data_IF_212141358815
#
_entry.id   IF_212141358815
#
_cell.length_a   1.000
_cell.length_b   1.000
_cell.length_c   1.000
_cell.angle_alpha   90.00
_cell.angle_beta   90.00
_cell.angle_gamma   90.00
#
_symmetry.space_group_name_H-M   'P 1'
#
loop_
_entity.id
_entity.type
_entity.pdbx_description
1 polymer ?
#
# COMPACT_ATOMS: atom_id res chain seq x y z
N UNK A 1 -27.95 -18.29 -4.40
CA UNK A 1 -27.26 -16.90 -3.88
C UNK A 1 -26.44 -17.84 -2.80
N UNK A 2 -25.67 -17.79 -2.90
CA UNK A 2 -24.02 -18.16 -1.86
C UNK A 2 -23.58 -16.96 -1.39
N UNK A 3 -23.46 -17.50 0.07
CA UNK A 3 -23.19 -16.39 1.01
C UNK A 3 -21.37 -16.43 0.84
N UNK A 4 -21.23 -14.94 0.55
CA UNK A 4 -20.54 -14.65 0.00
C UNK A 4 -19.39 -14.02 1.48
N UNK A 5 -20.14 -14.68 2.96
CA UNK A 5 -19.68 -14.14 3.81
C UNK A 5 -18.14 -14.51 4.55
N UNK A 6 -17.64 -15.67 3.99
CA UNK A 6 -17.15 -15.76 4.98
C UNK A 6 -15.41 -16.00 4.24
N UNK A 7 -14.93 -14.88 3.38
CA UNK A 7 -14.26 -15.27 3.12
C UNK A 7 -13.43 -13.26 2.88
N UNK A 8 -14.34 -12.67 2.95
CA UNK A 8 -14.38 -11.31 2.70
C UNK A 8 -13.27 -10.40 3.96
N UNK A 9 -12.92 -10.99 5.63
CA UNK A 9 -12.28 -10.14 6.34
C UNK A 9 -11.14 -10.19 5.95
N UNK A 10 -10.46 -12.09 5.85
CA UNK A 10 -9.04 -12.20 6.11
C UNK A 10 -8.59 -11.62 4.81
N UNK A 11 -9.72 -11.67 3.43
CA UNK A 11 -8.50 -11.20 2.27
C UNK A 11 -8.43 -9.76 2.35
N UNK A 12 -9.01 -8.89 3.51
CA UNK A 12 -9.13 -6.81 3.58
C UNK A 12 -7.94 -7.05 4.44
N UNK A 13 -7.78 -7.72 5.71
CA UNK A 13 -6.47 -7.84 6.25
C UNK A 13 -5.57 -8.00 5.64
N UNK A 14 -5.09 -9.00 5.16
CA UNK A 14 -3.99 -9.42 3.58
C UNK A 14 -3.55 -8.34 2.88
N UNK A 15 -4.86 -7.69 2.32
CA UNK A 15 -4.44 -6.47 1.38
C UNK A 15 -3.95 -5.21 2.19
N UNK A 16 -4.51 -5.11 3.44
CA UNK A 16 -3.82 -3.69 4.26
C UNK A 16 -2.32 -3.88 4.47
N UNK A 17 -2.11 -5.18 4.65
CA UNK A 17 -0.46 -5.81 4.75
C UNK A 17 0.13 -5.64 3.40
N UNK A 18 -0.35 -5.66 2.28
CA UNK A 18 0.39 -6.18 0.97
C UNK A 18 0.55 -7.56 0.85
N UNK A 19 0.11 -8.56 1.36
CA UNK A 19 0.17 -9.92 2.01
C UNK A 19 -0.21 -10.77 0.76
N UNK A 20 -1.31 -9.94 -0.26
CA UNK A 20 -2.25 -10.64 -0.84
C UNK A 20 -1.38 -11.63 -2.54
N UNK A 21 -1.66 -12.50 -2.70
CA UNK A 21 -1.31 -12.21 -4.24
C UNK A 21 -1.77 -11.79 -5.44
N UNK A 22 -1.60 -11.40 -6.18
CA UNK A 22 -1.84 -10.70 -7.81
C UNK A 22 -3.13 -10.33 -8.25
N UNK A 23 -4.12 -11.64 -8.53
CA UNK A 23 -5.17 -12.03 -8.43
C UNK A 23 -6.16 -12.42 -7.07
N UNK A 24 -5.58 -11.67 -6.52
CA UNK A 24 -6.77 -11.36 -4.60
C UNK A 24 -6.50 -10.25 -4.79
N UNK A 25 -5.73 -9.51 -4.97
CA UNK A 25 -5.39 -7.68 -5.28
C UNK A 25 -6.64 -7.65 -6.02
N UNK A 26 -6.98 -7.57 -7.22
CA UNK A 26 -7.86 -7.71 -7.93
C UNK A 26 -9.27 -7.66 -7.65
N UNK A 27 -9.25 -8.75 -6.79
CA UNK A 27 -10.81 -9.25 -6.35
C UNK A 27 -11.68 -8.41 -5.00
N UNK A 28 -10.69 -8.08 -4.34
CA UNK A 28 -10.28 -7.11 -3.10
C UNK A 28 -10.66 -5.95 -3.71
N UNK A 29 -10.06 -5.00 -4.89
CA UNK A 29 -10.48 -4.07 -5.28
C UNK A 29 -11.98 -3.66 -5.88
N UNK A 30 -12.33 -4.61 -6.97
CA UNK A 30 -13.55 -4.95 -7.51
C UNK A 30 -14.44 -4.58 -6.24
N UNK A 31 -14.31 -5.20 -5.17
CA UNK A 31 -15.26 -5.64 -3.69
C UNK A 31 -15.73 -4.45 -2.95
N UNK A 32 -14.38 -3.64 -2.97
CA UNK A 32 -14.32 -1.77 -2.21
C UNK A 32 -14.55 -1.07 -3.01
N UNK A 33 -14.76 -1.00 -4.51
CA UNK A 33 -15.39 0.01 -5.31
C UNK A 33 -16.86 -0.51 -4.85
N UNK A 34 -17.79 -1.30 -4.83
CA UNK A 34 -18.89 -1.80 -4.86
C UNK A 34 -19.67 -1.82 -3.71
N UNK A 35 -18.75 -1.98 -2.70
CA UNK A 35 -19.48 -2.48 -0.76
C UNK A 35 -18.58 -1.18 0.22
N UNK A 36 -19.20 -0.67 0.52
CA UNK A 36 -18.90 0.90 1.22
C UNK A 36 -18.64 0.64 2.44
N UNK A 37 -19.12 -0.27 3.66
CA UNK A 37 -18.84 -1.48 4.92
C UNK A 37 -17.03 -1.92 4.92
N UNK A 38 -17.03 -2.51 3.77
CA UNK A 38 -15.78 -3.14 3.35
C UNK A 38 -14.53 -1.86 3.74
N UNK A 39 -15.04 -0.91 2.56
CA UNK A 39 -13.97 0.42 2.21
C UNK A 39 -13.95 0.69 3.75
N UNK A 40 -14.90 0.73 4.36
CA UNK A 40 -14.80 1.47 6.02
C UNK A 40 -13.60 0.85 6.12
N UNK A 41 -13.73 -0.59 6.75
CA UNK A 41 -12.81 -1.63 7.30
C UNK A 41 -11.51 -1.59 6.81
N UNK A 42 -11.28 -1.52 5.36
CA UNK A 42 -10.26 -1.32 4.78
C UNK A 42 -9.07 -0.44 5.51
N UNK A 43 -10.23 0.71 5.42
CA UNK A 43 -9.36 2.20 5.75
C UNK A 43 -9.26 1.87 7.34
N UNK A 44 -9.79 1.47 7.97
CA UNK A 44 -9.60 0.88 9.93
C UNK A 44 -8.62 0.59 9.38
N UNK A 45 -8.10 -0.85 8.46
CA UNK A 45 -7.08 -2.31 8.59
C UNK A 45 -6.06 -1.19 8.32
N UNK A 46 -5.81 -0.24 7.14
CA UNK A 46 -5.14 0.38 7.08
C UNK A 46 -4.17 1.23 8.21
N UNK A 47 -5.04 2.03 8.63
CA UNK A 47 -4.76 2.66 9.92
C UNK A 47 -4.06 1.93 10.63
N UNK A 48 -4.58 0.68 10.99
CA UNK A 48 -3.40 -0.02 11.76
C UNK A 48 -2.65 -0.50 11.75
N UNK A 49 -2.20 -1.01 9.86
CA UNK A 49 -1.44 -1.59 9.68
C UNK A 49 -0.12 0.06 9.31
N UNK A 50 -0.41 0.66 9.38
CA UNK A 50 0.73 2.33 8.90
C UNK A 50 1.28 2.44 10.39
N UNK A 51 0.01 2.08 11.61
CA UNK A 51 0.95 1.94 12.82
C UNK A 51 1.88 1.38 13.58
N UNK A 52 1.67 -0.07 12.99
CA UNK A 52 2.63 -1.33 13.42
C UNK A 52 3.97 -0.78 13.78
N UNK A 53 4.39 -0.18 11.94
CA UNK A 53 6.24 0.35 12.34
C UNK A 53 6.65 0.89 13.18
N UNK A 54 5.28 1.59 14.27
CA UNK A 54 5.70 2.80 14.83
C UNK A 54 6.03 2.12 16.45
N UNK A 55 5.87 0.73 16.78
CA UNK A 55 6.11 -0.01 17.56
C UNK A 55 7.06 -0.59 17.82
N UNK A 56 8.01 -0.59 17.01
CA UNK A 56 9.31 -1.34 16.41
C UNK A 56 10.90 -0.75 16.71
N UNK A 57 11.59 -1.31 17.43
CA UNK A 57 12.29 -0.41 17.60
C UNK A 57 13.09 -0.20 16.38
N UNK A 58 13.80 1.72 15.97
CA UNK A 58 14.31 2.11 14.90
C UNK A 58 15.57 0.91 14.65
N UNK A 59 16.12 0.24 13.51
CA UNK A 59 17.60 0.33 12.78
C UNK A 59 18.05 1.55 12.60
N UNK A 60 19.45 1.93 12.26
CA UNK A 60 20.18 2.71 12.22
C UNK A 60 20.39 2.24 10.55
N UNK A 61 19.77 3.29 9.72
CA UNK A 61 20.56 3.01 8.04
C UNK A 61 21.70 3.37 8.11
N UNK A 62 22.32 3.21 6.68
CA UNK A 62 23.77 3.26 6.31
C UNK A 62 23.53 4.60 6.31
N UNK A 63 25.38 4.91 6.84
CA UNK A 63 25.39 6.71 6.76
C UNK A 63 25.55 7.55 5.91
N UNK A 64 25.92 6.27 4.39
CA UNK A 64 25.22 6.92 3.26
C UNK A 64 24.13 7.66 2.49
N UNK A 65 23.54 6.65 2.60
CA UNK A 65 21.64 6.10 2.76
C UNK A 65 21.27 7.52 2.27
N UNK A 66 21.35 8.81 3.03
CA UNK A 66 20.55 9.76 2.92
C UNK A 66 21.16 10.84 2.13
N UNK A 67 22.76 10.79 1.88
CA UNK A 67 23.40 11.33 0.57
C UNK A 67 22.62 10.77 -0.73
N UNK A 68 22.90 9.09 -0.69
CA UNK A 68 22.27 8.75 -2.41
C UNK A 68 20.66 8.96 -1.96
N UNK A 69 19.44 8.87 -1.25
CA UNK A 69 18.16 9.71 -1.55
C UNK A 69 18.07 10.85 -1.75
N UNK A 70 18.83 11.66 -1.17
CA UNK A 70 18.97 13.15 -1.87
C UNK A 70 19.73 13.76 -3.12
N UNK A 71 20.74 13.06 -3.75
CA UNK A 71 21.25 13.13 -5.12
C UNK A 71 20.21 12.13 -5.73
N UNK A 72 19.09 11.34 -5.37
CA UNK A 72 18.33 10.82 -6.40
C UNK A 72 16.74 11.68 -6.60
N UNK A 73 16.84 12.03 -5.30
CA UNK A 73 15.62 12.92 -5.56
C UNK A 73 15.77 14.08 -6.30
N UNK A 74 17.56 14.79 -6.60
CA UNK A 74 17.69 16.11 -7.03
C UNK A 74 17.40 15.40 -8.55
N UNK A 75 18.21 14.07 -8.79
CA UNK A 75 18.01 13.98 -10.48
C UNK A 75 17.18 13.28 -10.71
N UNK A 76 15.78 13.50 -10.17
CA UNK A 76 14.17 12.77 -10.68
C UNK A 76 13.50 14.01 -10.79
N UNK A 77 13.60 15.58 -10.16
CA UNK A 77 13.45 16.73 -10.09
C UNK A 77 14.11 17.08 -11.24
N UNK A 78 15.39 17.05 -11.96
CA UNK A 78 16.29 17.73 -12.59
C UNK A 78 16.01 17.00 -14.35
N UNK A 79 15.25 15.93 -14.15
CA UNK A 79 15.04 14.85 -15.54
C UNK A 79 13.40 16.03 -16.00
N UNK A 80 13.43 16.94 -16.68
CA UNK A 80 12.41 16.98 -17.44
C UNK A 80 10.93 16.04 -17.65
N UNK A 81 10.10 16.24 -17.93
CA UNK A 81 9.09 15.47 -18.55
C UNK A 81 9.50 15.50 -20.02
N UNK A 82 10.70 15.33 -20.64
CA UNK A 82 11.23 15.58 -21.89
C UNK A 82 10.33 14.47 -22.22
N UNK A 83 9.50 13.73 -22.25
CA UNK A 83 8.38 12.81 -23.27
C UNK A 83 6.68 12.93 -22.89
N UNK A 84 6.76 14.70 -23.65
CA UNK A 84 5.44 14.87 -23.97
C UNK A 84 5.89 16.26 -24.82
N UNK A 85 6.14 15.68 -25.90
CA UNK A 85 6.67 16.49 -26.86
C UNK A 85 6.95 15.62 -28.02
N UNK A 86 5.75 14.78 -28.77
CA UNK A 86 5.45 14.36 -29.96
C UNK A 86 4.06 13.49 -30.17
#
# INVERSE_FOLDING_TARGET
>A
MIDSSEHVVDDLAAYALGSLETGEHARVDEHVAGCPSCASRLAEYRGLADALPLALAPISPPSDLWDAIRSEARRRRLRPRMRSAM
#
